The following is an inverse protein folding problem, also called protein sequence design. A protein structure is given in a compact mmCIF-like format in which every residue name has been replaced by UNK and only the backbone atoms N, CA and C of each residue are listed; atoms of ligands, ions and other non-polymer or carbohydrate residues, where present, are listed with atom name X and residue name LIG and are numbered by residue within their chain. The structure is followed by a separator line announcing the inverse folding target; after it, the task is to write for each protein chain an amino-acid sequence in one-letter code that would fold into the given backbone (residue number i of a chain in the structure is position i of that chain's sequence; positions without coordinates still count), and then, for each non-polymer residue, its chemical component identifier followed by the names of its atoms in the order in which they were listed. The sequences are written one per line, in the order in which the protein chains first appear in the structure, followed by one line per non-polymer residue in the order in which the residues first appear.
data_IF_765257156851
#
_entry.id   IF_765257156851
#
_cell.length_a   1.000
_cell.length_b   1.000
_cell.length_c   1.000
_cell.angle_alpha   90.00
_cell.angle_beta   90.00
_cell.angle_gamma   90.00
#
_symmetry.space_group_name_H-M   'P 1'
#
loop_
_entity.id
_entity.type
_entity.pdbx_description
1 polymer ?
#
# COMPACT_ATOMS: atom_id res chain seq x y z
N UNK A 1 -51.24 -2.03 35.39
CA UNK A 1 -51.08 -1.40 36.41
C UNK A 1 -49.47 -2.07 37.29
N UNK A 2 -48.18 -1.62 36.77
CA UNK A 2 -47.09 -1.66 37.41
C UNK A 2 -46.29 -0.74 36.31
N UNK A 3 -46.28 0.55 36.48
CA UNK A 3 -45.36 1.88 37.60
C UNK A 3 -44.25 1.48 36.83
N UNK A 4 -44.09 2.75 35.99
CA UNK A 4 -42.39 2.99 35.70
C UNK A 4 -41.53 3.49 36.84
N UNK A 5 -40.44 3.18 36.84
CA UNK A 5 -39.49 3.49 37.89
C UNK A 5 -38.09 3.55 37.48
N UNK A 6 -37.87 4.56 36.43
CA UNK A 6 -36.31 4.92 36.41
C UNK A 6 -35.45 5.64 37.55
N UNK A 7 -34.61 4.65 37.95
CA UNK A 7 -33.12 5.25 38.52
C UNK A 7 -32.51 4.31 37.65
N UNK A 8 -31.11 4.38 37.53
CA UNK A 8 -30.12 5.53 38.35
C UNK A 8 -29.01 5.51 36.58
N UNK A 9 -28.81 6.64 36.03
CA UNK A 9 -27.37 6.71 35.04
C UNK A 9 -26.13 6.35 35.97
N UNK A 10 -25.52 5.18 36.01
CA UNK A 10 -24.56 5.24 36.15
C UNK A 10 -23.52 5.04 35.25
N UNK A 11 -22.60 6.31 34.86
CA UNK A 11 -21.51 6.27 34.74
C UNK A 11 -20.43 5.21 34.68
N UNK A 12 -20.15 4.51 33.96
CA UNK A 12 -18.93 3.90 33.61
C UNK A 12 -18.15 4.88 32.50
N UNK A 13 -17.50 5.88 33.07
CA UNK A 13 -16.27 6.19 32.12
C UNK A 13 -15.35 5.30 32.17
N UNK A 14 -15.42 4.41 31.07
CA UNK A 14 -13.92 3.18 30.90
C UNK A 14 -13.26 4.03 30.86
N UNK A 15 -11.94 4.17 31.19
CA UNK A 15 -10.68 4.75 31.20
C UNK A 15 -10.13 3.88 29.80
N UNK A 16 -10.33 4.06 28.77
CA UNK A 16 -9.74 3.79 27.17
C UNK A 16 -8.28 4.37 27.55
N UNK A 17 -7.45 3.47 28.05
CA UNK A 17 -6.05 3.65 28.18
C UNK A 17 -5.40 2.74 26.93
N UNK A 18 -5.78 3.59 25.81
CA UNK A 18 -5.35 3.13 24.12
C UNK A 18 -4.05 2.87 23.82
N UNK A 19 -3.00 2.21 23.51
CA UNK A 19 -1.87 2.57 22.66
C UNK A 19 -2.10 3.40 21.49
N UNK A 20 -2.09 4.15 21.46
CA UNK A 20 -2.46 5.14 20.34
C UNK A 20 -1.82 4.92 19.36
N UNK A 21 -0.10 4.64 19.71
CA UNK A 21 1.13 4.65 18.99
C UNK A 21 0.76 3.30 17.89
N UNK A 22 -0.02 2.11 18.57
CA UNK A 22 0.20 0.58 18.09
C UNK A 22 -0.58 1.03 16.76
N UNK A 23 -2.17 1.71 17.11
CA UNK A 23 -3.16 1.77 16.23
C UNK A 23 -2.58 2.55 14.74
N UNK A 24 -1.46 3.79 14.87
CA UNK A 24 -1.39 4.92 13.84
C UNK A 24 -0.02 3.85 12.98
N UNK A 25 0.34 2.58 13.74
CA UNK A 25 1.67 1.74 13.15
C UNK A 25 1.00 0.41 12.54
N UNK A 26 -0.31 0.27 12.67
CA UNK A 26 -1.20 -1.09 11.89
C UNK A 26 -1.77 0.12 10.92
N UNK A 27 -2.31 0.79 10.79
CA UNK A 27 -3.10 1.65 10.12
C UNK A 27 -1.99 1.92 8.66
N UNK A 28 -0.86 2.16 8.90
CA UNK A 28 0.63 2.98 7.54
C UNK A 28 0.84 1.48 7.26
N UNK A 29 0.76 -0.01 8.25
CA UNK A 29 0.94 -1.01 7.23
C UNK A 29 -0.14 -1.65 6.61
N UNK A 30 -1.52 -1.42 7.18
CA UNK A 30 -2.40 -1.37 6.00
C UNK A 30 -2.72 -1.05 4.96
N UNK A 31 -2.51 0.33 5.04
CA UNK A 31 -2.05 1.05 3.86
C UNK A 31 -1.12 1.00 3.01
N UNK A 32 0.15 0.72 3.21
CA UNK A 32 0.79 -0.02 2.47
C UNK A 32 1.04 -1.68 1.55
N UNK A 33 0.41 -2.49 2.77
CA UNK A 33 -0.42 -3.57 2.10
C UNK A 33 -1.12 -3.07 0.82
N UNK A 34 -2.40 -2.40 0.88
CA UNK A 34 -3.40 -1.91 -0.30
C UNK A 34 -2.80 -1.06 -1.25
N UNK A 35 -1.55 -0.54 -0.92
CA UNK A 35 -0.26 0.29 -2.05
C UNK A 35 0.35 -1.28 -3.32
N UNK A 36 0.71 -2.10 -2.35
CA UNK A 36 1.27 -3.05 -2.98
C UNK A 36 -0.01 -3.61 -3.83
N UNK A 37 -1.25 -4.00 -2.98
CA UNK A 37 -2.07 -4.80 -3.73
C UNK A 37 -2.89 -4.22 -5.46
N UNK A 38 -2.98 -2.56 -5.03
CA UNK A 38 -3.09 -2.02 -6.12
C UNK A 38 -2.07 -2.08 -6.93
N UNK A 39 -0.75 -2.03 -7.00
CA UNK A 39 0.09 -2.08 -7.33
C UNK A 39 -0.02 -2.89 -8.38
N UNK A 40 -0.53 -4.66 -7.87
CA UNK A 40 -0.35 -6.16 -8.75
C UNK A 40 -1.40 -6.03 -9.43
N UNK A 41 -2.78 -5.18 -8.68
CA UNK A 41 -4.15 -4.80 -10.05
C UNK A 41 -3.61 -3.94 -11.17
N UNK A 42 -2.39 -3.39 -11.22
CA UNK A 42 -2.36 -2.40 -12.56
C UNK A 42 -1.65 -3.93 -13.98
N UNK A 43 -0.90 -4.92 -13.28
CA UNK A 43 -0.76 -6.39 -14.47
C UNK A 43 -1.64 -6.26 -15.53
N UNK A 44 -3.15 -6.15 -15.30
CA UNK A 44 -3.39 -6.71 -16.74
C UNK A 44 -3.98 -5.41 -17.68
N UNK A 45 -3.71 -4.41 -16.55
CA UNK A 45 -4.17 -3.30 -17.58
C UNK A 45 -2.53 -3.15 -18.26
N UNK A 46 -1.25 -3.16 -18.30
CA UNK A 46 0.02 -3.24 -18.73
C UNK A 46 0.02 -3.97 -19.85
N UNK A 47 -0.69 -5.53 -19.63
CA UNK A 47 -1.00 -6.51 -20.45
C UNK A 47 -1.51 -6.46 -21.69
N UNK A 48 -2.31 -5.31 -21.28
CA UNK A 48 -3.88 -5.29 -22.16
C UNK A 48 -3.23 -3.99 -23.26
N UNK A 49 -2.02 -3.10 -22.58
CA UNK A 49 -1.18 -1.87 -22.98
C UNK A 49 -0.43 -2.69 -23.92
N UNK A 50 0.50 -3.55 -23.76
CA UNK A 50 1.15 -3.95 -24.96
C UNK A 50 0.88 -4.82 -25.56
N UNK A 51 -0.14 -5.44 -25.53
CA UNK A 51 -0.70 -5.83 -26.79
C UNK A 51 -1.30 -4.93 -27.88
N UNK A 52 -1.68 -4.30 -27.18
CA UNK A 52 -2.49 -2.72 -28.33
C UNK A 52 -0.77 -1.94 -28.77
N UNK A 53 0.65 -2.10 -28.64
CA UNK A 53 1.17 -1.20 -28.93
C UNK A 53 1.72 -1.05 -30.10
N UNK A 54 2.32 -0.28 -31.17
CA UNK A 54 2.30 -0.27 -32.21
C UNK A 54 4.06 -0.61 -31.94
N UNK A 55 4.00 -2.14 -32.63
CA UNK A 55 4.94 -2.74 -33.14
C UNK A 55 6.41 -1.65 -34.16
N UNK A 56 5.36 -1.00 -34.89
CA UNK A 56 6.41 -0.20 -36.24
C UNK A 56 6.91 0.75 -35.99
N UNK A 57 6.81 1.14 -34.65
CA UNK A 57 7.29 2.62 -33.79
C UNK A 57 8.59 2.50 -33.53
N UNK A 58 9.53 3.56 -34.29
CA UNK A 58 11.16 4.06 -34.13
C UNK A 58 11.40 3.62 -32.65
N UNK A 59 10.39 5.03 -31.44
CA UNK A 59 10.47 4.45 -30.26
C UNK A 59 9.40 3.48 -29.36
N UNK A 60 10.01 2.69 -29.27
CA UNK A 60 8.98 2.06 -28.21
C UNK A 60 8.97 1.78 -26.73
N UNK A 61 7.96 1.86 -25.86
CA UNK A 61 7.38 1.92 -24.70
C UNK A 61 8.17 0.55 -24.01
N UNK A 62 8.94 0.16 -23.12
CA UNK A 62 9.42 -0.50 -22.52
C UNK A 62 8.69 -1.10 -21.48
N UNK A 63 8.15 -2.12 -21.34
CA UNK A 63 7.00 -2.75 -20.85
C UNK A 63 8.04 -3.39 -19.55
N UNK A 64 8.78 -4.44 -20.06
CA UNK A 64 10.00 -4.56 -19.79
C UNK A 64 10.63 -4.12 -18.46
N UNK A 65 10.47 -2.45 -19.04
CA UNK A 65 11.21 -1.92 -17.84
C UNK A 65 9.98 -1.65 -16.61
N UNK A 66 9.14 -1.07 -17.16
CA UNK A 66 8.39 -0.49 -16.22
C UNK A 66 7.66 -1.86 -15.22
N UNK A 67 7.68 -3.30 -15.45
CA UNK A 67 7.39 -4.12 -14.61
C UNK A 67 8.68 -4.46 -13.44
N UNK A 68 9.61 -4.30 -13.99
CA UNK A 68 11.11 -3.79 -13.11
C UNK A 68 10.94 -3.30 -12.39
N UNK A 69 10.60 -1.73 -12.38
CA UNK A 69 10.32 -0.78 -11.56
C UNK A 69 9.35 -1.27 -10.68
N UNK A 70 7.75 -1.40 -11.32
CA UNK A 70 7.06 -1.61 -9.88
C UNK A 70 7.39 -2.89 -9.53
N UNK A 71 7.94 -3.84 -9.45
CA UNK A 71 8.73 -4.88 -8.49
C UNK A 71 9.29 -4.46 -7.46
N UNK A 72 10.46 -3.26 -8.05
CA UNK A 72 11.48 -2.53 -7.05
C UNK A 72 10.66 -1.82 -6.04
N UNK A 73 9.77 -1.18 -6.19
CA UNK A 73 8.79 -0.55 -5.34
C UNK A 73 8.14 -1.14 -4.77
N UNK A 74 7.38 -2.57 -5.19
CA UNK A 74 7.03 -3.11 -4.05
C UNK A 74 7.70 -3.70 -3.34
N UNK A 75 8.81 -4.17 -3.77
CA UNK A 75 10.14 -5.21 -2.63
C UNK A 75 10.31 -3.91 -1.41
N UNK A 76 10.48 -2.66 -2.20
CA UNK A 76 10.68 -1.67 -1.41
C UNK A 76 9.80 -1.13 -0.19
N UNK A 77 8.34 -1.25 -0.65
CA UNK A 77 7.25 -1.21 0.82
C UNK A 77 7.31 -2.60 1.49
N UNK A 78 7.43 -3.82 0.73
CA UNK A 78 7.17 -5.30 1.83
C UNK A 78 8.45 -5.10 2.58
N UNK A 79 9.75 -5.11 2.08
CA UNK A 79 10.72 -4.78 3.19
C UNK A 79 10.07 -3.56 4.55
N UNK A 80 9.71 -2.52 4.22
CA UNK A 80 9.57 -1.56 5.11
C UNK A 80 8.76 -2.41 6.05
N UNK A 81 7.11 -2.66 5.75
CA UNK A 81 6.59 -3.29 6.21
C UNK A 81 7.54 -4.76 6.78
N UNK A 82 8.45 -5.48 6.57
CA UNK A 82 8.38 -6.37 7.37
C UNK A 82 9.68 -6.24 8.19
N UNK A 83 10.16 -5.10 8.16
CA UNK A 83 11.48 -4.58 9.12
C UNK A 83 11.40 -3.45 10.43
N UNK A 84 11.91 -4.20 11.44
CA UNK A 84 11.32 -3.58 12.73
C UNK A 84 12.23 -2.06 12.58
N UNK A 85 12.01 -0.69 12.36
CA UNK A 85 12.78 0.28 11.82
C UNK A 85 13.88 0.22 12.43
N UNK A 86 15.30 0.78 11.60
CA UNK A 86 16.77 1.93 12.26
C UNK A 86 17.87 1.36 11.03
N UNK A 87 17.74 0.97 10.20
CA UNK A 87 19.07 1.15 8.95
C UNK A 87 18.47 2.08 7.60
N UNK A 88 19.37 2.56 7.70
CA UNK A 88 19.61 3.09 6.09
C UNK A 88 19.72 2.24 4.83
N UNK A 89 18.79 2.07 4.13
CA UNK A 89 18.65 1.08 3.13
C UNK A 89 18.88 1.77 1.59
N UNK A 90 19.88 1.60 0.73
CA UNK A 90 20.21 2.10 -0.24
C UNK A 90 19.45 0.78 -1.67
N UNK A 91 18.42 1.77 -2.12
CA UNK A 91 17.72 1.27 -3.44
C UNK A 91 17.93 1.34 -4.74
N UNK A 92 18.50 0.18 -5.75
CA UNK A 92 18.62 0.57 -6.84
C UNK A 92 17.85 1.74 -7.28
N UNK A 93 18.62 2.57 -8.12
CA UNK A 93 17.36 3.99 -8.86
C UNK A 93 16.64 3.52 -9.84
N UNK A 94 15.04 3.73 -9.88
CA UNK A 94 13.62 3.36 -10.78
C UNK A 94 14.56 3.49 -12.19
N UNK A 95 14.33 2.96 -13.56
CA UNK A 95 15.21 3.58 -14.60
C UNK A 95 14.14 4.49 -14.56
N UNK A 96 12.95 4.83 -15.03
CA UNK A 96 12.33 6.19 -14.95
C UNK A 96 12.22 6.36 -16.43
N UNK A 97 12.92 5.92 -17.37
CA UNK A 97 12.87 6.01 -19.05
C UNK A 97 12.80 5.00 -19.07
N UNK A 98 11.12 4.67 -19.87
CA UNK A 98 10.31 3.95 -20.34
C UNK A 98 10.57 3.97 -22.40
N UNK A 99 11.63 4.88 -22.54
CA UNK A 99 11.26 5.21 -24.14
C UNK A 99 12.82 4.47 -24.86
N UNK A 100 12.82 3.39 -25.14
CA UNK A 100 13.91 3.06 -26.36
C UNK A 100 14.01 2.76 -27.49
#
# INVERSE_FOLDING_TARGET
MKRLFWPTIFLIFGLFITPVAFSDADAEREALAKIIHELNALDPLINRAEANADQDSRIRFRYDWLRQDLKQIKDGIQSHIDAPRAQPRTFPPLRGDYRR
#
